data_IF_944577747624
#
_entry.id   IF_944577747624
#
_cell.length_a   1.000
_cell.length_b   1.000
_cell.length_c   1.000
_cell.angle_alpha   90.00
_cell.angle_beta   90.00
_cell.angle_gamma   90.00
#
_symmetry.space_group_name_H-M   'P 1'
#
loop_
_entity.id
_entity.type
_entity.pdbx_description
1 polymer ?
#
# COMPACT_ATOMS: atom_id res chain seq x y z
N UNK A 1 29.53 3.90 35.78
CA UNK A 1 28.19 3.79 35.92
C UNK A 1 27.54 3.08 34.24
N UNK A 2 27.25 1.90 34.39
CA UNK A 2 26.67 2.10 33.37
C UNK A 2 25.10 1.93 32.45
N UNK A 3 25.03 3.04 31.68
CA UNK A 3 24.23 3.27 30.59
C UNK A 3 22.42 2.87 30.97
N UNK A 4 21.52 2.87 32.04
CA UNK A 4 20.62 2.36 32.54
C UNK A 4 19.17 3.42 31.89
N UNK A 5 19.21 4.93 31.14
CA UNK A 5 19.00 5.76 30.91
C UNK A 5 18.13 5.37 29.42
N UNK A 6 19.03 4.56 28.73
CA UNK A 6 18.92 4.63 27.48
C UNK A 6 18.15 3.58 27.16
N UNK A 7 17.73 2.50 27.42
CA UNK A 7 16.82 1.85 26.84
C UNK A 7 15.72 2.37 27.58
N UNK A 8 15.06 3.27 28.14
CA UNK A 8 13.75 3.25 28.37
C UNK A 8 13.42 4.17 27.65
N UNK A 9 14.13 5.02 26.65
CA UNK A 9 14.26 6.22 25.73
C UNK A 9 13.71 5.62 24.51
N UNK A 10 14.50 4.53 24.07
CA UNK A 10 14.07 3.55 22.82
C UNK A 10 12.62 3.29 22.93
N UNK A 11 12.37 2.48 23.98
CA UNK A 11 10.73 2.20 24.10
C UNK A 11 9.60 2.94 24.46
N UNK A 12 9.96 4.54 24.46
CA UNK A 12 9.53 5.53 24.68
C UNK A 12 8.59 6.15 23.12
N UNK A 13 10.12 6.41 22.14
CA UNK A 13 10.28 6.42 20.92
C UNK A 13 9.22 5.78 20.42
N UNK A 14 9.37 4.44 20.52
CA UNK A 14 8.87 3.56 19.56
C UNK A 14 7.41 3.45 19.97
N UNK A 15 6.84 3.82 21.06
CA UNK A 15 5.76 3.94 21.43
C UNK A 15 4.79 5.29 21.00
N UNK A 16 5.85 6.35 20.97
CA UNK A 16 5.42 7.49 20.64
C UNK A 16 5.15 6.88 18.69
N UNK A 17 6.21 6.67 18.04
CA UNK A 17 6.26 6.47 16.68
C UNK A 17 4.69 6.38 16.29
N UNK A 18 4.20 4.32 17.01
CA UNK A 18 3.30 4.14 16.42
C UNK A 18 2.06 4.53 16.66
N UNK A 19 1.94 5.47 17.84
CA UNK A 19 0.61 6.58 18.27
C UNK A 19 0.54 7.38 17.12
N UNK A 20 1.90 7.67 16.95
CA UNK A 20 1.73 9.10 15.59
C UNK A 20 1.15 8.00 14.23
N UNK A 21 1.65 7.57 13.18
CA UNK A 21 1.72 6.18 12.58
C UNK A 21 -0.09 6.08 12.70
N UNK A 22 -0.21 5.13 13.75
CA UNK A 22 -1.97 4.77 13.91
C UNK A 22 -3.28 6.13 13.74
N UNK A 23 -2.58 7.48 14.32
CA UNK A 23 -3.34 8.48 14.14
C UNK A 23 -3.29 9.23 12.87
N UNK A 24 -2.75 9.16 12.72
CA UNK A 24 -2.22 9.29 10.91
C UNK A 24 -3.25 8.36 9.59
N UNK A 25 -2.83 6.83 9.70
CA UNK A 25 -3.67 6.42 9.29
C UNK A 25 -5.07 6.55 9.44
N UNK A 26 -5.04 6.80 10.60
CA UNK A 26 -6.70 7.10 10.81
C UNK A 26 -7.55 7.76 10.52
N UNK A 27 -6.82 9.15 10.75
CA UNK A 27 -7.25 10.51 9.83
C UNK A 27 -7.59 10.39 8.44
N UNK A 28 -6.56 9.34 7.72
CA UNK A 28 -5.91 9.56 6.18
C UNK A 28 -7.12 8.66 5.66
N UNK A 29 -7.53 6.87 6.39
CA UNK A 29 -8.50 6.06 6.18
C UNK A 29 -10.11 7.28 5.95
N UNK A 30 -10.52 7.91 7.23
CA UNK A 30 -11.41 8.69 7.65
C UNK A 30 -11.79 9.29 6.34
N UNK A 31 -10.93 9.71 6.17
CA UNK A 31 -11.32 10.51 4.39
C UNK A 31 -11.16 9.85 3.16
N UNK A 32 -11.13 8.49 3.24
CA UNK A 32 -10.58 7.64 1.89
C UNK A 32 -9.49 7.86 1.14
N UNK A 33 -8.42 8.17 2.17
CA UNK A 33 -7.30 8.08 1.34
C UNK A 33 -6.95 6.59 1.41
N UNK A 34 -6.03 5.86 0.21
CA UNK A 34 -5.66 5.02 -0.08
C UNK A 34 -4.55 4.59 0.65
N UNK A 35 -5.07 4.21 2.41
CA UNK A 35 -4.22 3.59 2.87
C UNK A 35 -4.66 2.53 3.99
N UNK A 36 -4.15 1.78 4.38
CA UNK A 36 -4.29 0.33 5.06
C UNK A 36 -5.55 0.78 6.54
N UNK A 37 -6.43 -0.10 6.16
CA UNK A 37 -7.74 0.08 7.47
C UNK A 37 -6.99 -0.14 8.33
N UNK A 38 -6.98 0.83 9.65
CA UNK A 38 -6.69 1.26 11.04
C UNK A 38 -7.32 0.09 12.00
N UNK A 39 -6.74 -1.00 12.33
CA UNK A 39 -7.39 -2.28 13.23
C UNK A 39 -7.40 -1.66 14.69
N UNK A 40 -6.32 -1.72 15.12
CA UNK A 40 -5.52 -1.14 16.38
C UNK A 40 -4.56 -0.62 16.56
N UNK A 41 -4.17 -0.29 17.68
CA UNK A 41 -2.82 0.16 18.40
C UNK A 41 -2.92 0.02 19.79
N UNK A 42 -1.38 -0.81 20.16
CA UNK A 42 -1.06 -0.70 21.66
C UNK A 42 0.42 -0.78 21.67
N UNK A 43 0.80 0.01 22.67
CA UNK A 43 1.99 0.24 22.88
C UNK A 43 3.28 1.00 21.61
N UNK A 44 3.62 0.41 21.31
CA UNK A 44 4.69 0.58 19.54
C UNK A 44 4.30 -0.51 18.64
N UNK A 45 3.08 -1.21 18.62
CA UNK A 45 2.25 -2.09 17.65
C UNK A 45 0.89 -1.39 17.51
N UNK A 46 1.18 -1.52 15.78
CA UNK A 46 -0.18 -0.99 14.86
C UNK A 46 -0.57 -2.13 14.22
N UNK A 47 -2.07 -2.42 14.34
CA UNK A 47 -2.48 -3.32 13.85
C UNK A 47 -3.20 -2.64 12.45
N UNK A 48 -3.54 -2.95 11.04
CA UNK A 48 -3.16 -2.79 10.39
C UNK A 48 -4.02 -3.66 8.64
N UNK A 49 -5.23 -3.23 8.47
CA UNK A 49 -5.33 -4.46 7.61
C UNK A 49 -4.51 -4.59 6.04
N UNK A 50 -4.46 -5.89 5.55
CA UNK A 50 -3.58 -6.47 4.85
C UNK A 50 -4.15 -5.98 3.61
N UNK A 51 -2.81 -5.38 3.26
CA UNK A 51 -3.08 -4.46 1.48
C UNK A 51 -2.32 -5.70 0.65
N UNK A 52 -3.49 -5.97 -0.56
CA UNK A 52 -2.73 -6.57 -1.85
C UNK A 52 -2.01 -5.66 -2.54
N UNK A 53 -0.55 -6.44 -2.64
CA UNK A 53 0.12 -5.58 -3.17
C UNK A 53 1.58 -6.30 -2.80
N UNK A 54 2.56 -4.97 -4.03
CA UNK A 54 3.75 -5.72 -3.61
C UNK A 54 4.53 -4.17 -3.36
N UNK A 55 5.76 -4.20 -2.56
CA UNK A 55 6.34 -2.20 -2.67
C UNK A 55 7.14 -1.91 -3.98
N UNK A 56 6.68 -1.07 -4.60
CA UNK A 56 7.52 -0.62 -5.75
C UNK A 56 8.91 -1.02 -6.34
N UNK A 57 9.36 -0.74 -5.42
CA UNK A 57 11.02 -1.12 -5.74
C UNK A 57 11.21 -2.65 -6.20
N UNK A 58 10.01 -3.25 -5.63
CA UNK A 58 10.71 -5.28 -6.14
C UNK A 58 9.87 -5.55 -7.56
N UNK A 59 8.93 -4.47 -7.77
CA UNK A 59 8.59 -4.73 -9.08
C UNK A 59 9.55 -4.41 -10.59
N UNK A 60 9.99 -5.45 -11.04
CA UNK A 60 10.84 -5.08 -12.35
C UNK A 60 10.07 -4.12 -13.71
N UNK A 61 10.81 -3.31 -14.11
CA UNK A 61 10.06 -2.59 -15.18
C UNK A 61 9.77 -3.46 -16.34
N UNK A 62 10.20 -5.01 -16.33
CA UNK A 62 9.51 -5.74 -17.44
C UNK A 62 8.18 -6.09 -17.38
N UNK A 63 7.86 -6.20 -16.05
CA UNK A 63 6.09 -6.71 -15.91
C UNK A 63 5.03 -5.42 -16.09
N UNK A 64 5.74 -4.51 -16.20
CA UNK A 64 4.84 -3.20 -16.26
C UNK A 64 4.65 -2.90 -17.52
N UNK A 65 3.59 -2.68 -18.47
CA UNK A 65 3.48 -1.72 -19.76
C UNK A 65 3.91 -0.39 -19.17
N UNK A 66 4.11 0.21 -20.63
CA UNK A 66 4.07 1.64 -20.22
C UNK A 66 3.41 2.62 -19.57
N UNK A 67 1.73 1.98 -19.71
CA UNK A 67 0.55 2.70 -19.49
C UNK A 67 -0.04 2.16 -18.01
N UNK A 68 0.45 1.51 -17.82
CA UNK A 68 0.66 1.41 -16.20
C UNK A 68 2.27 2.04 -15.01
N UNK A 69 2.95 2.12 -15.98
CA UNK A 69 4.11 2.84 -15.38
C UNK A 69 3.66 4.28 -14.79
N UNK A 70 3.06 4.73 -16.09
CA UNK A 70 2.91 6.02 -16.17
C UNK A 70 1.56 6.08 -14.89
N UNK A 71 0.40 5.58 -15.02
CA UNK A 71 -0.52 5.46 -13.81
C UNK A 71 -0.28 5.51 -12.72
N UNK A 72 0.58 4.24 -12.56
CA UNK A 72 1.39 4.17 -11.33
C UNK A 72 2.03 5.53 -10.71
N UNK A 73 2.81 6.20 -11.60
CA UNK A 73 3.17 7.74 -11.54
C UNK A 73 1.88 8.25 -10.80
N UNK A 74 1.01 8.74 -11.91
CA UNK A 74 0.51 9.94 -11.51
C UNK A 74 -0.71 9.94 -10.69
N UNK A 75 -1.06 8.48 -10.17
CA UNK A 75 -1.46 7.95 -8.60
C UNK A 75 -0.44 8.14 -7.73
N UNK A 76 1.05 8.50 -7.79
CA UNK A 76 2.08 8.96 -6.59
C UNK A 76 2.12 10.35 -6.33
N UNK A 77 1.96 10.87 -7.47
CA UNK A 77 2.01 12.19 -7.66
C UNK A 77 0.82 13.05 -7.22
N UNK A 78 -0.32 11.98 -7.44
CA UNK A 78 -1.75 12.42 -6.87
C UNK A 78 -2.35 13.03 -5.42
N UNK A 79 -1.14 11.06 -5.11
CA UNK A 79 -1.24 11.22 -3.29
C UNK A 79 -0.76 12.30 -2.64
N UNK A 80 1.10 12.40 -3.03
CA UNK A 80 1.31 14.13 -2.77
C UNK A 80 0.30 14.95 -2.47
N UNK A 81 -0.57 14.91 -3.58
CA UNK A 81 -0.84 16.49 -3.83
C UNK A 81 -2.17 17.02 -2.98
N UNK A 82 -2.56 15.59 -2.74
CA UNK A 82 -4.01 14.89 -1.97
C UNK A 82 -3.22 15.28 -0.54
N UNK A 83 -2.42 15.09 -0.13
CA UNK A 83 -1.77 15.09 1.13
C UNK A 83 -1.31 16.54 1.60
N UNK A 84 -1.27 17.40 0.67
CA UNK A 84 -0.67 18.50 0.19
C UNK A 84 -2.26 19.38 0.84
N UNK A 85 -3.31 19.19 0.21
CA UNK A 85 -4.43 19.81 -0.02
C UNK A 85 -4.78 19.36 1.71
N UNK A 86 -4.40 18.54 2.17
CA UNK A 86 -5.20 18.03 3.59
C UNK A 86 -4.39 18.63 4.57
N UNK A 87 -3.37 19.62 4.05
CA UNK A 87 -2.39 20.58 4.72
C UNK A 87 -1.30 19.79 5.07
N UNK A 88 -0.64 18.57 4.54
CA UNK A 88 0.02 17.65 5.15
C UNK A 88 1.65 17.47 4.12
N UNK A 89 2.85 17.02 4.33
CA UNK A 89 4.10 16.51 3.81
C UNK A 89 4.37 15.04 4.09
N UNK A 90 4.43 14.36 3.48
CA UNK A 90 4.69 12.69 3.84
C UNK A 90 6.40 12.77 4.14
N UNK A 91 7.23 13.40 3.38
CA UNK A 91 8.47 14.02 4.29
C UNK A 91 9.24 12.40 4.00
N UNK A 92 8.61 11.71 3.10
CA UNK A 92 9.47 10.06 3.10
C UNK A 92 8.87 9.63 2.05
N UNK A 93 8.62 10.12 1.04
CA UNK A 93 7.45 9.86 -0.18
C UNK A 93 8.64 9.14 -1.00
N UNK A 94 8.72 7.61 -1.45
CA UNK A 94 9.55 6.99 -2.07
C UNK A 94 9.06 5.44 -2.69
N UNK A 95 9.65 4.68 -3.12
CA UNK A 95 9.31 2.97 -3.85
C UNK A 95 9.38 2.20 -2.45
N UNK A 96 9.47 2.32 -1.50
CA UNK A 96 9.43 1.31 -0.44
C UNK A 96 8.47 1.93 0.35
N UNK A 97 7.65 2.95 0.72
CA UNK A 97 6.19 3.34 1.21
C UNK A 97 5.46 3.28 -0.19
N UNK A 98 5.22 2.57 -1.43
CA UNK A 98 4.24 2.62 -1.78
C UNK A 98 3.97 0.87 -2.18
N UNK A 99 2.97 0.51 -1.92
CA UNK A 99 2.55 -0.67 -2.60
C UNK A 99 1.40 -0.84 -3.66
N UNK A 100 1.97 -1.41 -4.67
CA UNK A 100 1.31 -1.21 -5.69
C UNK A 100 0.33 -3.08 -6.04
N UNK A 101 -0.93 -2.86 -6.31
CA UNK A 101 -1.65 -4.36 -6.95
C UNK A 101 -1.92 -3.75 -7.96
N UNK A 102 -1.52 -4.95 -8.97
CA UNK A 102 -1.80 -5.14 -10.46
C UNK A 102 -2.72 -6.08 -11.02
N UNK A 103 -3.74 -6.55 -9.78
CA UNK A 103 -4.95 -6.97 -10.31
C UNK A 103 -5.83 -5.65 -10.69
N UNK A 104 -5.98 -5.02 -10.22
CA UNK A 104 -6.96 -3.43 -10.34
C UNK A 104 -8.00 -3.95 -9.87
N UNK A 105 -7.80 -4.35 -8.67
CA UNK A 105 -9.35 -4.13 -7.56
C UNK A 105 -10.40 -4.91 -7.74
N UNK A 106 -10.07 -6.24 -9.08
CA UNK A 106 -10.06 -7.52 -8.89
C UNK A 106 -10.82 -8.42 -7.51
N UNK A 107 -11.42 -8.27 -6.78
CA UNK A 107 -11.37 -8.80 -5.11
C UNK A 107 -11.80 -10.11 -5.77
N UNK A 108 -10.73 -11.26 -6.01
CA UNK A 108 -10.42 -12.67 -5.88
C UNK A 108 -11.63 -12.98 -4.44
N UNK A 109 -12.83 -12.52 -4.25
CA UNK A 109 -12.97 -13.52 -3.46
C UNK A 109 -13.25 -14.99 -3.91
N UNK A 110 -12.75 -15.64 -3.07
CA UNK A 110 -11.94 -17.14 -3.68
C UNK A 110 -13.01 -17.66 -5.23
N UNK A 111 -11.77 -18.28 -5.66
CA UNK A 111 -12.09 -19.56 -6.81
C UNK A 111 -10.41 -20.27 -7.11
N UNK A 112 -10.39 -21.55 -6.25
CA UNK A 112 -10.55 -22.83 -6.34
C UNK A 112 -8.89 -23.11 -7.70
N UNK A 113 -7.88 -23.47 -7.23
CA UNK A 113 -7.04 -24.44 -7.79
C UNK A 113 -8.10 -24.72 -9.02
N UNK A 114 -7.76 -24.19 -10.27
CA UNK A 114 -7.91 -25.44 -11.95
C UNK A 114 -5.73 -25.46 -11.89
N UNK A 115 -5.44 -26.84 -11.96
CA UNK A 115 -4.65 -26.84 -12.41
C UNK A 115 -4.12 -27.19 -13.95
N UNK A 116 -4.20 -25.60 -14.45
CA UNK A 116 -3.69 -25.22 -15.63
C UNK A 116 -2.82 -24.09 -15.94
N UNK A 117 -1.70 -24.40 -16.32
CA UNK A 117 -0.11 -23.27 -16.55
C UNK A 117 -0.42 -22.00 -17.14
N UNK A 118 0.40 -21.34 -16.12
CA UNK A 118 0.64 -19.88 -15.86
C UNK A 118 -1.09 -18.74 -15.85
N UNK A 119 -1.27 -18.86 -14.69
CA UNK A 119 -2.07 -17.63 -14.58
C UNK A 119 -2.11 -17.06 -13.23
N UNK A 120 -1.43 -15.97 -13.27
CA UNK A 120 -2.03 -15.08 -11.65
C UNK A 120 -2.26 -15.27 -10.62
N UNK A 121 -1.97 -16.08 -9.94
CA UNK A 121 -2.95 -16.53 -8.60
C UNK A 121 -1.77 -16.30 -7.31
N UNK A 122 -0.35 -16.61 -7.44
CA UNK A 122 0.64 -16.45 -6.74
C UNK A 122 1.44 -15.42 -6.77
N UNK A 123 1.01 -14.36 -6.01
CA UNK A 123 1.87 -13.00 -5.73
C UNK A 123 1.60 -12.68 -4.13
N UNK A 124 1.55 -13.25 -3.39
CA UNK A 124 1.94 -12.92 -1.90
C UNK A 124 3.50 -13.61 -1.32
N UNK A 125 3.94 -12.14 -1.89
CA UNK A 125 5.62 -12.57 -1.25
C UNK A 125 5.55 -11.72 0.56
N UNK A 126 5.83 -12.88 1.18
CA UNK A 126 5.93 -12.57 2.65
C UNK A 126 7.54 -12.19 2.33
N UNK A 127 7.99 -10.91 3.24
CA UNK A 127 9.54 -10.07 3.37
C UNK A 127 10.26 -11.32 3.69
N UNK A 128 10.74 -12.52 3.51
CA UNK A 128 11.38 -13.41 3.84
C UNK A 128 12.33 -14.19 2.58
N UNK A 129 11.46 -14.10 1.33
CA UNK A 129 12.38 -14.47 0.23
C UNK A 129 12.67 -16.04 0.34
N UNK A 130 11.83 -16.49 0.86
CA UNK A 130 11.94 -18.03 0.65
C UNK A 130 10.70 -18.81 0.54
N UNK A 131 10.27 -19.26 -0.83
CA UNK A 131 9.63 -20.26 -1.45
C UNK A 131 8.69 -21.36 -0.23
N UNK A 132 7.55 -21.08 -0.42
CA UNK A 132 6.56 -21.57 0.49
C UNK A 132 6.28 -22.95 -0.19
N UNK A 133 7.20 -23.85 0.06
CA UNK A 133 7.23 -25.49 -0.16
C UNK A 133 6.38 -26.53 1.05
N UNK A 134 6.05 -25.70 2.45
CA UNK A 134 5.24 -26.33 3.66
C UNK A 134 3.91 -25.26 3.50
N UNK A 135 2.85 -25.84 3.48
CA UNK A 135 1.30 -25.76 3.63
C UNK A 135 1.41 -25.41 4.87
N UNK A 136 1.28 -23.95 5.49
CA UNK A 136 0.98 -23.16 6.97
C UNK A 136 0.15 -24.27 7.91
N UNK A 137 0.84 -24.63 8.73
CA UNK A 137 -0.44 -25.74 9.85
C UNK A 137 -1.72 -25.30 10.12
N UNK A 138 -1.89 -23.54 9.75
CA UNK A 138 -3.29 -23.35 9.51
C UNK A 138 -4.23 -23.64 8.85
N UNK A 139 -3.67 -23.96 7.35
CA UNK A 139 -4.58 -24.76 5.90
C UNK A 139 -4.84 -25.74 6.39
N UNK A 140 -4.10 -26.98 7.39
CA UNK A 140 -4.65 -28.29 7.28
C UNK A 140 -6.16 -28.42 7.62
N UNK A 141 -6.92 -27.60 8.49
CA UNK A 141 -8.17 -28.14 9.19
C UNK A 141 -9.44 -27.55 7.89
N UNK A 142 -9.21 -27.17 6.98
CA UNK A 142 -9.99 -26.44 6.03
C UNK A 142 -10.80 -27.91 5.27
N UNK A 143 -10.81 -29.21 5.68
CA UNK A 143 -11.02 -30.04 4.54
C UNK A 143 -12.04 -31.27 4.80
N UNK A 144 -12.81 -30.47 5.53
CA UNK A 144 -14.30 -31.11 6.18
C UNK A 144 -15.47 -30.26 5.72
N UNK A 145 -16.49 -30.91 5.38
CA UNK A 145 -17.09 -29.70 4.81
C UNK A 145 -18.52 -29.68 5.58
N UNK A 146 -18.14 -28.87 7.09
CA UNK A 146 -19.04 -28.42 8.37
C UNK A 146 -18.70 -27.47 8.28
N UNK A 147 -19.13 -25.94 8.49
CA UNK A 147 -19.08 -24.96 8.65
C UNK A 147 -18.50 -24.27 10.37
N UNK A 148 -18.20 -23.05 10.27
CA UNK A 148 -17.61 -22.95 11.38
C UNK A 148 -18.68 -23.33 12.46
N UNK A 149 -20.04 -23.58 12.65
CA UNK A 149 -20.93 -23.91 13.97
C UNK A 149 -21.17 -25.44 13.21
N UNK A 150 -20.41 -26.01 12.62
CA UNK A 150 -20.70 -28.03 13.10
C UNK A 150 -22.15 -28.29 11.81
N UNK A 151 -22.88 -26.98 10.90
CA UNK A 151 -23.54 -27.99 10.21
C UNK A 151 -22.53 -28.25 8.99
N UNK A 152 -23.10 -29.31 7.82
CA UNK A 152 -22.82 -29.63 6.98
C UNK A 152 -23.64 -28.97 5.65
N UNK A 153 -22.57 -28.67 4.64
CA UNK A 153 -22.64 -28.01 3.78
C UNK A 153 -23.53 -29.19 2.47
N UNK A 154 -24.55 -28.51 2.38
CA UNK A 154 -25.59 -29.17 1.02
C UNK A 154 -26.08 -28.44 -0.08
N UNK A 155 -25.67 -27.40 -0.25
CA UNK A 155 -26.01 -26.63 -1.28
C UNK A 155 -24.85 -26.75 -2.18
N UNK A 156 -24.89 -26.88 -3.46
CA UNK A 156 -23.80 -27.09 -4.70
C UNK A 156 -23.35 -25.32 -4.80
N UNK A 157 -22.14 -24.59 -5.05
CA UNK A 157 -21.85 -23.52 -5.11
C UNK A 157 -22.95 -22.90 -6.50
N UNK A 158 -23.39 -22.08 -6.36
CA UNK A 158 -23.37 -21.39 -7.59
C UNK A 158 -22.84 -21.48 -8.89
N UNK A 159 -23.12 -21.54 -10.28
CA UNK A 159 -22.76 -21.03 -10.99
C UNK A 159 -21.71 -19.99 -11.07
N UNK A 160 -20.90 -19.66 -11.68
CA UNK A 160 -20.35 -18.36 -11.40
C UNK A 160 -21.27 -17.59 -12.62
N UNK A 161 -21.55 -16.35 -12.32
CA UNK A 161 -21.59 -15.41 -13.20
C UNK A 161 -20.48 -15.31 -14.13
N UNK A 162 -20.84 -15.43 -15.81
CA UNK A 162 -19.51 -15.09 -16.55
C UNK A 162 -18.28 -14.28 -16.37
N UNK A 163 -17.16 -14.38 -17.00
CA UNK A 163 -16.21 -13.76 -16.87
C UNK A 163 -16.39 -12.32 -17.42
N UNK A 164 -16.51 -11.01 -16.94
CA UNK A 164 -16.65 -10.19 -17.68
C UNK A 164 -15.69 -9.88 -18.61
N UNK A 165 -15.18 -10.18 -20.00
CA UNK A 165 -14.58 -9.38 -20.91
C UNK A 165 -13.71 -8.29 -20.42
N UNK A 166 -12.82 -8.17 -20.17
CA UNK A 166 -12.33 -6.71 -19.77
C UNK A 166 -11.07 -7.00 -20.75
N UNK A 167 -11.62 -6.29 -22.01
CA UNK A 167 -10.57 -5.90 -23.20
C UNK A 167 -9.35 -5.01 -23.23
N UNK A 168 -9.35 -4.65 -21.73
CA UNK A 168 -8.61 -3.96 -21.15
C UNK A 168 -6.86 -4.31 -19.95
N UNK A 169 -6.09 -4.06 -20.28
CA UNK A 169 -4.78 -4.56 -19.18
C UNK A 169 -5.45 -4.01 -17.53
N UNK A 170 -6.52 -4.72 -16.14
CA UNK A 170 -6.43 -3.88 -14.84
C UNK A 170 -5.36 -2.76 -14.65
N UNK A 171 -5.94 -1.64 -14.84
CA UNK A 171 -5.71 -0.73 -14.00
C UNK A 171 -4.79 -0.66 -12.84
N UNK A 172 -3.70 -0.31 -12.51
CA UNK A 172 -3.16 -0.98 -10.98
C UNK A 172 -3.34 0.14 -9.84
N UNK A 173 -3.23 -0.37 -8.76
CA UNK A 173 -3.77 0.41 -7.50
C UNK A 173 -2.32 0.72 -6.48
N UNK A 174 -2.56 2.14 -6.27
CA UNK A 174 -1.46 2.26 -5.09
C UNK A 174 -1.98 2.81 -4.21
N UNK A 175 -1.57 2.24 -3.04
CA UNK A 175 -1.46 2.22 -1.42
C UNK A 175 -0.27 3.15 -0.90
N UNK A 176 -0.45 3.96 -0.44
CA UNK A 176 0.37 4.58 0.43
C UNK A 176 0.72 3.70 1.85
N UNK A 177 1.60 3.65 2.81
CA UNK A 177 2.46 3.45 4.11
C UNK A 177 3.17 4.07 4.31
N UNK A 178 3.61 4.13 5.80
CA UNK A 178 4.37 4.69 6.15
C UNK A 178 4.85 5.88 6.82
N UNK A 179 3.48 6.39 7.57
CA UNK A 179 3.27 7.63 8.16
C UNK A 179 3.75 8.73 9.05
N UNK A 180 4.73 8.01 9.77
CA UNK A 180 5.52 8.69 11.20
C UNK A 180 5.85 9.90 10.85
N UNK A 181 6.34 10.13 10.05
CA UNK A 181 7.32 11.35 9.35
C UNK A 181 6.51 12.12 8.72
N UNK A 182 5.61 12.84 8.39
CA UNK A 182 4.60 13.48 7.90
C UNK A 182 4.87 14.40 9.06
N UNK A 183 4.83 16.18 8.43
CA UNK A 183 4.92 17.03 8.68
C UNK A 183 3.86 17.99 8.08
N UNK A 184 3.30 19.09 8.78
CA UNK A 184 2.29 20.04 8.72
C UNK A 184 2.96 20.89 7.30
N UNK A 185 1.95 21.53 6.19
CA UNK A 185 2.15 22.59 5.11
C UNK A 185 2.62 24.02 5.86
N UNK A 186 2.53 24.13 7.56
CA UNK A 186 3.13 25.10 7.77
C UNK A 186 4.33 25.44 8.59
N UNK A 187 4.96 24.14 8.33
CA UNK A 187 6.82 23.92 8.58
C UNK A 187 7.40 24.89 7.74
N UNK A 188 8.97 25.45 8.15
CA UNK A 188 9.46 26.53 7.42
C UNK A 188 9.76 25.71 5.86
N UNK A 189 10.21 24.50 5.96
CA UNK A 189 10.69 23.97 4.71
C UNK A 189 9.69 23.04 3.77
N UNK A 190 8.36 23.03 4.55
CA UNK A 190 7.28 22.35 4.00
C UNK A 190 7.54 22.26 2.73
N UNK A 191 7.96 23.26 1.82
CA UNK A 191 7.96 23.16 0.41
C UNK A 191 9.05 22.35 -0.22
N UNK A 192 10.11 22.75 0.15
CA UNK A 192 11.28 21.74 -0.19
C UNK A 192 11.20 20.23 0.40
N UNK A 193 10.49 20.00 0.91
CA UNK A 193 10.13 18.16 1.29
C UNK A 193 9.12 18.09 0.14
N UNK A 194 8.75 18.46 0.27
CA UNK A 194 7.15 18.41 -1.05
C UNK A 194 7.88 18.06 -2.36
N UNK A 195 8.84 18.96 -2.77
CA UNK A 195 9.19 18.76 -3.76
C UNK A 195 10.33 17.88 -4.05
N UNK A 196 11.14 17.83 -3.13
CA UNK A 196 12.00 16.15 -2.48
C UNK A 196 11.39 15.15 -2.81
N UNK A 197 10.21 14.83 -1.91
CA UNK A 197 9.24 13.89 -2.64
C UNK A 197 9.09 13.55 -3.64
N UNK A 198 8.26 14.29 -4.80
CA UNK A 198 8.62 14.37 -6.20
C UNK A 198 9.32 13.44 -6.90
N UNK A 199 10.79 14.37 -6.53
CA UNK A 199 12.06 14.46 -6.98
C UNK A 199 12.11 13.08 -6.67
N UNK A 200 12.15 12.25 -5.72
CA UNK A 200 12.55 10.67 -5.32
C UNK A 200 11.64 9.63 -6.34
N UNK A 201 10.42 10.16 -6.37
CA UNK A 201 9.49 9.24 -7.20
C UNK A 201 10.03 9.34 -8.71
N UNK A 202 10.22 10.96 -9.28
CA UNK A 202 11.12 10.97 -10.62
C UNK A 202 12.25 10.01 -10.67
N UNK A 203 12.89 10.31 -9.84
CA UNK A 203 14.20 9.60 -10.06
C UNK A 203 14.26 8.47 -10.20
N UNK A 204 13.11 7.61 -9.26
CA UNK A 204 13.09 6.14 -8.83
C UNK A 204 12.21 5.88 -10.44
N UNK A 205 11.28 6.04 -11.33
CA UNK A 205 10.98 5.58 -12.17
C UNK A 205 11.53 6.13 -14.21
N UNK A 206 12.37 7.45 -13.69
CA UNK A 206 13.81 6.96 -14.59
C UNK A 206 14.28 6.27 -14.62
N UNK A 207 15.15 5.80 -13.57
CA UNK A 207 16.09 5.06 -13.33
C UNK A 207 16.13 3.54 -13.30
N UNK A 208 14.90 3.19 -12.60
CA UNK A 208 14.86 1.81 -12.49
C UNK A 208 13.59 1.38 -13.51
N UNK A 209 12.60 2.10 -13.70
CA UNK A 209 11.05 1.71 -14.87
C UNK A 209 11.42 2.08 -15.84
N UNK A 210 12.49 2.92 -16.07
CA UNK A 210 12.75 2.99 -17.71
C UNK A 210 11.57 3.87 -18.54
N UNK A 211 11.13 5.07 -17.85
CA UNK A 211 9.93 5.82 -18.29
C UNK A 211 10.68 7.05 -18.91
N UNK A 212 10.21 7.21 -20.22
CA UNK A 212 10.57 8.94 -20.93
C UNK A 212 9.94 9.79 -20.05
N UNK A 213 10.96 10.73 -19.72
CA UNK A 213 10.68 12.04 -18.79
C UNK A 213 9.54 12.80 -19.68
N UNK A 214 9.36 12.92 -21.00
CA UNK A 214 9.33 14.18 -21.99
C UNK A 214 7.86 14.81 -21.57
N UNK A 215 7.25 14.63 -20.94
CA UNK A 215 5.52 14.94 -20.09
C UNK A 215 4.95 15.03 -19.07
N UNK A 216 5.77 15.04 -17.88
CA UNK A 216 5.53 14.90 -16.77
C UNK A 216 5.06 15.76 -16.42
N UNK A 217 3.78 16.65 -15.90
CA UNK A 217 3.27 17.50 -15.25
C UNK A 217 3.17 17.40 -13.45
N UNK A 218 4.27 17.67 -13.06
CA UNK A 218 4.90 17.71 -11.53
C UNK A 218 3.82 18.73 -10.60
N UNK A 219 3.24 18.01 -9.61
CA UNK A 219 2.41 19.03 -9.13
C UNK A 219 3.18 20.50 -8.66
N UNK A 220 2.35 21.60 -8.91
CA UNK A 220 3.17 22.59 -7.93
C UNK A 220 2.76 22.15 -6.38
N UNK A 221 3.21 23.18 -5.33
CA UNK A 221 3.55 22.92 -3.86
C UNK A 221 2.51 24.06 -4.18
N UNK A 222 0.63 23.91 -3.90
CA UNK A 222 -0.63 24.70 -3.99
C UNK A 222 -1.58 24.39 -3.26
N UNK A 223 -1.72 25.16 -1.88
CA UNK A 223 -2.29 24.64 -1.16
C UNK A 223 -3.73 25.85 -1.36
N UNK A 224 -4.73 25.25 -1.43
CA UNK A 224 -6.32 25.75 -1.83
C UNK A 224 -6.13 26.12 0.11
N UNK A 225 -6.57 27.49 -0.10
CA UNK A 225 -6.83 28.13 1.12
C UNK A 225 -8.39 27.59 1.06
N UNK A 226 -8.97 26.88 2.01
CA UNK A 226 -10.44 26.52 2.30
C UNK A 226 -10.61 28.05 3.30
N UNK A 227 -10.73 28.75 2.80
CA UNK A 227 -12.32 29.68 3.53
C UNK A 227 -13.01 28.42 4.62
N UNK A 228 -12.58 28.97 5.81
CA UNK A 228 -13.38 28.21 6.90
C UNK A 228 -14.85 28.33 6.47
N UNK A 229 -15.29 26.66 6.83
CA UNK A 229 -16.82 26.66 7.37
C UNK A 229 -16.89 25.79 9.03
#
# INVERSE_FOLDING_TARGET
EKNSSKAHSWLFLSKLSAQKEYAYMKALYDVGYPTPEPLGHNRHIVVMGLIRGMPLYQIPSHRLSDEQKASIFEQATDLASRLLQHGLVHCDLNEFNLLVDLSGGIQSHNSNKTDDHDTVADHYVRHTGLNVETKGSLSAHLVRGFDGTGEAISEAPAEPLAKLEVTQAPKPIVTLIDFPQMVSVHHPNAEELYQRDLQCLQKFFIKKLKCNDEDWDMPAFSIVSTSET
#
